data_IF_853675384223
#
_entry.id   IF_853675384223
#
_cell.length_a   1.000
_cell.length_b   1.000
_cell.length_c   1.000
_cell.angle_alpha   90.00
_cell.angle_beta   90.00
_cell.angle_gamma   90.00
#
_symmetry.space_group_name_H-M   'P 1'
#
loop_
_entity.id
_entity.type
_entity.pdbx_description
1 polymer ?
#
# COMPACT_ATOMS: atom_id res chain seq x y z
N UNK A 1 -3.01 3.36 -32.99
CA UNK A 1 -1.78 3.98 -31.69
C UNK A 1 -2.91 4.32 -30.42
N UNK A 2 -2.21 2.99 -29.08
CA UNK A 2 -3.06 3.57 -27.60
C UNK A 2 -2.14 4.31 -26.86
N UNK A 3 -2.53 5.67 -26.99
CA UNK A 3 -1.94 6.48 -26.05
C UNK A 3 -1.93 5.70 -24.69
N UNK A 4 -0.40 5.81 -24.05
CA UNK A 4 0.11 5.99 -22.77
C UNK A 4 0.18 6.92 -22.01
N UNK A 5 -0.66 7.25 -22.02
CA UNK A 5 -0.99 8.65 -21.04
C UNK A 5 -0.47 8.45 -19.56
N UNK A 6 1.11 8.78 -19.14
CA UNK A 6 1.77 8.68 -18.22
C UNK A 6 1.24 9.93 -17.36
N UNK A 7 0.01 9.50 -16.72
CA UNK A 7 -0.60 10.33 -15.67
C UNK A 7 -0.03 10.95 -14.88
N UNK A 8 0.64 12.11 -14.79
CA UNK A 8 1.52 12.98 -14.18
C UNK A 8 0.57 13.26 -12.80
N UNK A 9 -0.10 12.57 -12.17
CA UNK A 9 -0.99 12.94 -10.78
C UNK A 9 0.31 12.80 -9.93
N UNK A 10 -0.08 13.88 -9.03
CA UNK A 10 0.53 13.87 -7.58
C UNK A 10 0.82 12.45 -7.49
N UNK A 11 1.78 11.40 -7.44
CA UNK A 11 1.43 10.01 -7.10
C UNK A 11 1.78 9.70 -5.77
N UNK A 12 1.05 9.63 -4.82
CA UNK A 12 1.03 9.49 -3.55
C UNK A 12 1.75 8.34 -3.36
N UNK A 13 3.19 8.61 -2.69
CA UNK A 13 4.24 7.88 -2.72
C UNK A 13 3.78 6.66 -1.40
N UNK A 14 3.27 5.36 -1.17
CA UNK A 14 3.26 4.12 -0.51
C UNK A 14 4.58 3.33 -0.21
N UNK A 15 5.28 3.78 0.53
CA UNK A 15 6.75 2.32 0.73
C UNK A 15 6.09 1.80 2.31
N UNK A 16 6.56 -0.04 1.77
CA UNK A 16 6.29 -0.41 3.18
C UNK A 16 7.77 -1.21 2.76
N UNK A 17 8.38 -0.97 4.02
CA UNK A 17 10.14 -1.69 4.38
C UNK A 17 9.80 -3.00 6.08
N UNK A 18 10.39 -3.68 5.66
CA UNK A 18 11.35 -4.27 4.75
C UNK A 18 10.72 -5.18 3.62
N UNK A 19 11.04 -5.48 2.58
CA UNK A 19 10.11 -5.99 1.62
C UNK A 19 11.41 -6.73 1.40
N UNK A 20 11.42 -8.07 1.20
CA UNK A 20 10.54 -8.72 1.27
C UNK A 20 10.47 -9.16 2.97
N UNK A 21 9.77 -8.85 3.81
CA UNK A 21 9.08 -8.95 4.86
C UNK A 21 9.15 -10.40 5.49
N UNK A 22 9.38 -10.66 7.07
CA UNK A 22 8.61 -12.07 7.76
C UNK A 22 7.40 -12.06 8.51
N UNK A 23 6.63 -10.87 7.66
CA UNK A 23 5.49 -10.48 8.56
C UNK A 23 5.03 -9.42 9.46
N UNK A 24 6.47 -8.78 9.67
CA UNK A 24 6.21 -7.13 9.91
C UNK A 24 6.46 -6.41 9.61
N UNK A 25 5.88 -5.33 8.89
CA UNK A 25 6.44 -4.13 7.42
C UNK A 25 5.81 -2.77 8.39
N UNK A 26 6.62 -2.03 8.62
CA UNK A 26 6.25 -0.55 8.32
C UNK A 26 5.96 0.24 7.31
N UNK A 27 4.42 0.74 6.95
CA UNK A 27 4.05 1.61 6.17
C UNK A 27 4.31 2.99 6.45
N UNK A 28 5.07 3.47 5.44
CA UNK A 28 5.44 4.80 5.22
C UNK A 28 4.31 5.51 4.09
N UNK A 29 4.06 6.82 3.90
CA UNK A 29 3.00 7.17 3.72
C UNK A 29 3.67 8.90 3.59
N UNK A 30 4.20 8.76 2.70
CA UNK A 30 4.84 10.43 2.92
C UNK A 30 3.85 11.39 1.82
N UNK A 31 2.81 11.62 2.18
CA UNK A 31 1.65 12.64 1.57
C UNK A 31 1.01 14.01 2.55
N UNK A 32 0.87 15.28 2.31
CA UNK A 32 -0.28 16.15 3.09
C UNK A 32 -1.20 15.43 3.49
N UNK A 33 -1.30 16.05 4.57
CA UNK A 33 -2.51 15.83 5.52
C UNK A 33 -3.75 16.47 3.86
N UNK A 34 -4.91 15.85 4.24
CA UNK A 34 -6.43 16.33 3.79
C UNK A 34 -6.95 15.22 2.72
N UNK A 35 -6.64 14.15 2.39
CA UNK A 35 -6.90 13.23 1.69
C UNK A 35 -7.25 12.43 2.79
N UNK A 36 -8.67 11.30 2.74
CA UNK A 36 -8.85 10.09 2.92
C UNK A 36 -8.03 9.05 1.91
N UNK A 37 -6.78 8.58 2.63
CA UNK A 37 -5.85 7.81 2.08
C UNK A 37 -6.39 6.15 3.05
N UNK A 38 -6.37 5.06 1.94
CA UNK A 38 -7.05 4.07 2.28
C UNK A 38 -5.92 2.56 1.84
N UNK A 39 -5.12 2.33 2.33
CA UNK A 39 -4.41 0.32 2.10
C UNK A 39 -5.32 -0.50 1.25
N UNK A 40 -5.51 -0.66 0.55
CA UNK A 40 -5.74 -1.90 0.08
C UNK A 40 -4.76 -3.29 0.12
N UNK A 41 -4.55 -4.18 0.53
CA UNK A 41 -4.22 -5.56 0.54
C UNK A 41 -5.05 -6.30 -0.04
N UNK A 42 -4.51 -7.16 -1.44
CA UNK A 42 -4.60 -8.13 -2.05
C UNK A 42 -3.67 -8.87 -2.80
N UNK A 43 -4.21 -10.03 -2.27
CA UNK A 43 -3.22 -11.33 -2.73
C UNK A 43 -3.45 -11.59 -4.49
N UNK A 44 -2.59 -12.17 -5.01
CA UNK A 44 -3.02 -12.53 -6.64
C UNK A 44 -3.84 -13.03 -7.12
N UNK A 45 -4.75 -13.36 -6.73
CA UNK A 45 -6.30 -13.51 -7.36
C UNK A 45 -6.99 -12.22 -6.84
N UNK A 46 -6.37 -11.17 -6.52
CA UNK A 46 -7.12 -10.10 -6.88
C UNK A 46 -8.52 -9.97 -5.48
N UNK A 47 -8.47 -11.09 -3.81
CA UNK A 47 -9.43 -11.20 -3.22
C UNK A 47 -8.40 -10.06 -2.22
N UNK A 48 -9.24 -9.55 -1.35
CA UNK A 48 -9.00 -8.56 -0.46
C UNK A 48 -8.92 -8.63 0.90
N UNK A 49 -7.85 -8.99 1.42
CA UNK A 49 -7.15 -9.26 2.27
C UNK A 49 -7.68 -8.34 3.46
N UNK A 50 -6.86 -7.55 3.30
CA UNK A 50 -7.31 -6.58 4.42
C UNK A 50 -7.45 -5.11 3.60
N UNK A 51 -8.19 -4.08 4.80
CA UNK A 51 -8.23 -2.81 4.31
C UNK A 51 -7.86 -2.00 5.84
N UNK A 52 -7.28 -0.92 5.49
CA UNK A 52 -6.66 0.04 6.21
C UNK A 52 -6.60 1.32 6.26
N UNK A 53 -7.43 1.96 6.97
CA UNK A 53 -7.37 3.60 6.50
C UNK A 53 -5.97 4.21 6.71
N UNK A 54 -5.23 4.72 6.01
CA UNK A 54 -4.40 5.28 6.49
C UNK A 54 -4.45 7.03 6.90
N UNK A 55 -3.93 7.36 8.70
CA UNK A 55 -3.53 9.03 8.45
C UNK A 55 -2.46 9.13 8.07
N UNK A 56 -2.44 10.18 7.48
CA UNK A 56 -0.94 11.19 6.89
C UNK A 56 0.13 11.38 8.03
N UNK A 57 -0.43 11.83 9.34
CA UNK A 57 -0.14 12.04 10.02
C UNK A 57 0.64 10.85 11.08
N UNK A 58 0.28 9.79 11.62
CA UNK A 58 0.28 8.42 11.69
C UNK A 58 1.60 7.40 10.77
N UNK A 59 1.17 7.83 9.59
CA UNK A 59 1.77 6.61 8.71
C UNK A 59 3.11 7.60 8.26
N UNK A 60 2.97 8.86 8.34
CA UNK A 60 4.48 10.10 8.55
C UNK A 60 5.65 9.07 9.45
N UNK A 61 5.10 8.99 10.57
CA UNK A 61 5.92 8.50 11.18
C UNK A 61 6.70 6.89 11.39
N UNK A 62 5.48 6.41 10.63
CA UNK A 62 5.83 4.91 10.19
C UNK A 62 4.98 4.18 10.96
N UNK A 63 3.86 3.58 10.47
CA UNK A 63 3.04 2.51 10.93
C UNK A 63 3.11 1.23 10.78
N UNK A 64 3.68 0.59 12.08
CA UNK A 64 4.15 -0.82 12.18
C UNK A 64 2.40 -1.84 11.92
N UNK A 65 2.73 -2.26 11.02
CA UNK A 65 1.40 -3.42 10.21
C UNK A 65 2.03 -4.81 10.30
N UNK A 66 1.16 -5.68 11.11
CA UNK A 66 1.58 -7.12 11.19
C UNK A 66 0.42 -7.55 10.15
N UNK A 67 1.48 -8.57 9.29
CA UNK A 67 0.88 -9.03 8.52
C UNK A 67 1.54 -10.81 8.59
N UNK A 68 1.89 -11.26 9.95
CA UNK A 68 2.71 -12.24 10.17
C UNK A 68 1.40 -13.14 10.16
N UNK A 69 -0.02 -12.97 10.00
CA UNK A 69 -0.84 -13.32 10.15
C UNK A 69 -1.22 -14.37 8.58
N UNK A 70 -0.31 -13.67 7.56
CA UNK A 70 -0.28 -13.48 6.30
C UNK A 70 0.45 -14.84 5.87
N UNK A 71 0.53 -15.72 4.87
CA UNK A 71 1.45 -16.70 4.29
C UNK A 71 2.29 -16.00 3.96
N UNK A 72 3.56 -17.03 3.88
CA UNK A 72 4.61 -16.12 2.56
C UNK A 72 4.31 -16.49 1.62
N UNK A 73 4.77 -15.32 0.75
CA UNK A 73 3.48 -15.17 -0.66
C UNK A 73 4.11 -13.57 -1.34
N UNK A 74 3.41 -13.77 -2.45
CA UNK A 74 3.10 -12.55 -2.93
C UNK A 74 1.86 -11.54 -2.86
N UNK A 75 1.96 -10.41 -2.47
CA UNK A 75 0.69 -9.84 -2.33
C UNK A 75 0.56 -8.63 -3.09
N UNK A 76 -0.03 -7.46 -3.49
CA UNK A 76 -0.52 -6.25 -3.96
C UNK A 76 -1.58 -5.20 -2.72
N UNK A 77 -0.74 -4.35 -2.45
CA UNK A 77 -1.07 -3.14 -2.06
C UNK A 77 -1.40 -1.89 -3.16
N UNK A 78 -2.98 -1.67 -2.83
CA UNK A 78 -3.36 -0.37 -3.64
C UNK A 78 -3.35 0.73 -2.62
N UNK A 79 -3.24 2.04 -2.75
CA UNK A 79 -3.39 3.16 -2.19
C UNK A 79 -4.48 3.85 -2.77
N UNK A 80 -5.14 3.98 -2.11
CA UNK A 80 -6.99 4.83 -2.53
C UNK A 80 -6.67 6.17 -1.94
N UNK A 81 -7.17 7.37 -2.67
CA UNK A 81 -7.36 8.52 -2.26
C UNK A 81 -8.60 8.89 -2.86
N UNK A 82 -9.60 9.16 -1.63
CA UNK A 82 -10.94 9.89 -2.16
C UNK A 82 -11.25 8.53 -2.85
N UNK A 83 -11.68 7.46 -2.36
CA UNK A 83 -12.02 6.37 -3.05
C UNK A 83 -11.53 5.73 -4.42
N UNK A 84 -10.39 6.71 -4.92
CA UNK A 84 -9.69 6.64 -5.96
C UNK A 84 -8.51 5.52 -6.12
N UNK A 85 -8.16 4.32 -6.51
CA UNK A 85 -7.15 3.78 -6.47
C UNK A 85 -5.70 4.77 -7.25
N UNK A 86 -4.66 5.25 -6.48
CA UNK A 86 -3.82 5.82 -7.03
C UNK A 86 -2.78 5.42 -7.23
N UNK A 87 -1.91 4.33 -6.63
CA UNK A 87 -0.99 3.43 -6.52
C UNK A 87 -1.60 2.08 -6.49
N UNK A 88 -0.42 0.98 -7.06
CA UNK A 88 -0.58 -0.24 -6.51
C UNK A 88 0.40 -0.74 -6.70
N UNK A 89 1.42 -1.64 -5.64
CA UNK A 89 2.99 -2.16 -5.71
C UNK A 89 2.55 -3.42 -5.30
N UNK A 90 3.33 -4.02 -5.10
CA UNK A 90 3.58 -5.68 -4.84
C UNK A 90 4.36 -5.33 -3.88
N UNK A 91 4.06 -6.48 -2.79
CA UNK A 91 5.17 -7.10 -1.06
C UNK A 91 4.85 -8.21 -1.45
N UNK A 92 6.55 -8.62 -1.01
CA UNK A 92 6.69 -10.39 -0.51
C UNK A 92 6.83 -10.39 0.46
N UNK A 93 6.69 -11.46 1.04
CA UNK A 93 6.62 -11.86 1.80
C UNK A 93 7.11 -13.53 2.26
N UNK A 94 8.28 -13.36 3.39
CA UNK A 94 8.90 -14.66 3.30
C UNK A 94 8.69 -14.68 5.01
N UNK A 95 9.06 -16.63 4.84
CA UNK A 95 9.00 -17.28 6.31
C UNK A 95 10.04 -16.95 6.92
#
# INVERSE_FOLDING_TARGET
>A
MASATVDGRPTATLNLYPNPSRGQVTVLLNQKAGADYKLRLSNIIGQEIRSIALKPELTSSGLPLDLSDLRAGVYFYSLLVDGKVTTTRRLILQN
#
